data_IF_414961969953
#
_entry.id   IF_414961969953
#
_cell.length_a   1.000
_cell.length_b   1.000
_cell.length_c   1.000
_cell.angle_alpha   90.00
_cell.angle_beta   90.00
_cell.angle_gamma   90.00
#
_symmetry.space_group_name_H-M   'P 1'
#
loop_
_entity.id
_entity.type
_entity.pdbx_description
1 polymer ?
#
# COMPACT_ATOMS: atom_id res chain seq x y z
N UNK A 1 17.69 -11.77 -0.11
CA UNK A 1 17.03 -12.22 1.45
C UNK A 1 17.55 -13.87 1.45
N UNK A 2 17.87 -13.87 3.20
CA UNK A 2 18.80 -15.14 3.31
C UNK A 2 17.42 -16.60 3.35
N UNK A 3 17.63 -17.43 2.92
CA UNK A 3 16.75 -18.65 2.91
C UNK A 3 15.71 -18.50 4.05
N UNK A 4 16.60 -18.38 5.41
CA UNK A 4 15.83 -18.66 6.37
C UNK A 4 14.73 -17.21 7.04
N UNK A 5 15.06 -16.19 6.47
CA UNK A 5 14.60 -15.00 6.65
C UNK A 5 12.84 -14.62 6.17
N UNK A 6 11.84 -14.42 7.00
CA UNK A 6 10.82 -14.60 6.25
C UNK A 6 9.90 -13.15 7.01
N UNK A 7 9.53 -11.81 6.08
CA UNK A 7 9.23 -11.06 6.50
C UNK A 7 7.43 -11.14 6.65
N UNK A 8 6.71 -11.12 7.91
CA UNK A 8 5.47 -11.57 7.70
C UNK A 8 4.84 -10.06 8.42
N UNK A 9 3.60 -9.39 7.84
CA UNK A 9 3.31 -8.37 7.96
C UNK A 9 1.52 -8.68 9.01
N UNK A 10 1.73 -7.57 9.54
CA UNK A 10 0.02 -7.94 10.22
C UNK A 10 -0.72 -6.46 9.59
N UNK A 11 -1.48 -6.70 9.25
CA UNK A 11 -2.80 -5.33 9.31
C UNK A 11 -3.72 -4.78 10.53
N UNK A 12 -3.36 -3.62 10.87
CA UNK A 12 -4.32 -3.53 12.15
C UNK A 12 -5.10 -1.74 11.57
N UNK A 13 -6.11 -1.07 12.12
CA UNK A 13 -6.73 -0.43 12.58
C UNK A 13 -6.39 0.26 13.70
N UNK A 14 -5.60 1.89 13.45
CA UNK A 14 -5.51 2.55 14.40
C UNK A 14 -7.06 3.60 14.95
N UNK A 15 -7.67 3.75 15.73
CA UNK A 15 -8.72 4.12 16.57
C UNK A 15 -8.37 6.14 16.22
N UNK A 16 -7.95 6.74 15.10
CA UNK A 16 -7.29 7.74 15.25
C UNK A 16 -6.60 8.15 13.89
N UNK A 17 -7.45 9.48 13.38
CA UNK A 17 -7.25 10.07 12.26
C UNK A 17 -5.81 9.93 11.77
N UNK A 18 -5.61 10.11 10.44
CA UNK A 18 -4.14 10.13 10.24
C UNK A 18 -3.23 11.31 9.80
N UNK A 19 -4.66 12.52 9.58
CA UNK A 19 -3.82 13.66 10.08
C UNK A 19 -3.35 13.73 11.42
N UNK A 20 -3.62 13.18 12.91
CA UNK A 20 -3.32 13.45 14.07
C UNK A 20 -2.08 12.45 14.20
N UNK A 21 -2.18 11.40 13.84
CA UNK A 21 -1.06 10.43 13.70
C UNK A 21 0.07 11.32 13.41
N UNK A 22 -0.21 11.99 11.93
CA UNK A 22 1.03 12.52 11.29
C UNK A 22 1.69 13.94 12.13
N UNK A 23 0.51 14.80 12.48
CA UNK A 23 1.06 15.97 13.69
C UNK A 23 1.73 15.81 14.73
N UNK A 24 1.30 14.58 15.43
CA UNK A 24 1.68 13.43 16.63
C UNK A 24 3.31 13.07 16.61
N UNK A 25 3.47 12.64 15.26
CA UNK A 25 4.99 11.89 14.86
C UNK A 25 5.05 10.81 15.11
N UNK A 26 3.91 9.95 15.84
CA UNK A 26 4.08 8.56 16.50
C UNK A 26 2.47 8.15 16.91
N UNK A 27 3.01 6.58 16.47
CA UNK A 27 1.70 5.79 16.74
C UNK A 27 1.72 5.11 18.31
N UNK A 28 2.49 5.31 18.93
CA UNK A 28 2.89 5.11 20.35
C UNK A 28 1.26 4.97 21.31
N UNK A 29 0.74 4.10 22.14
CA UNK A 29 0.02 4.51 22.46
C UNK A 29 -1.38 4.83 22.32
N UNK A 30 -1.80 4.70 20.65
CA UNK A 30 -2.69 4.67 19.83
C UNK A 30 -3.62 3.14 20.51
N UNK A 31 -4.70 2.82 20.35
CA UNK A 31 -5.50 1.81 20.49
C UNK A 31 -5.42 1.48 19.08
N UNK A 32 -5.86 -0.03 18.32
CA UNK A 32 -5.81 -0.81 17.62
C UNK A 32 -6.24 -1.71 17.59
N UNK A 33 -7.13 -2.35 16.69
CA UNK A 33 -8.23 -3.40 16.26
C UNK A 33 -6.92 -3.86 14.74
N UNK A 34 -6.80 -4.84 15.67
CA UNK A 34 -5.80 -5.98 14.10
C UNK A 34 -6.57 -6.90 13.56
N UNK A 35 -6.42 -6.91 12.43
CA UNK A 35 -7.33 -8.06 11.46
C UNK A 35 -6.97 -9.54 12.04
N UNK A 36 -7.51 -10.41 12.03
CA UNK A 36 -7.53 -11.85 11.81
C UNK A 36 -5.45 -12.50 11.17
N UNK A 37 -4.92 -12.82 12.06
CA UNK A 37 -3.91 -13.69 12.01
C UNK A 37 -4.53 -15.16 10.45
N UNK A 38 -3.60 -14.90 9.38
CA UNK A 38 -3.90 -15.66 8.13
C UNK A 38 -3.36 -16.89 8.18
N UNK A 39 -2.83 -17.05 9.23
CA UNK A 39 -1.79 -18.48 9.34
C UNK A 39 -0.61 -18.14 8.96
N UNK A 40 0.39 -19.50 9.47
CA UNK A 40 1.53 -19.36 9.51
C UNK A 40 1.97 -19.28 7.76
N UNK A 41 3.12 -18.56 7.58
CA UNK A 41 3.73 -18.12 6.20
C UNK A 41 2.49 -17.37 5.25
N UNK A 42 1.62 -16.31 5.56
CA UNK A 42 1.13 -15.89 5.59
C UNK A 42 0.75 -14.32 6.02
N UNK A 43 0.47 -13.56 5.47
CA UNK A 43 -0.04 -11.77 5.62
C UNK A 43 -0.53 -11.35 5.26
N UNK A 44 -1.22 -10.03 5.81
CA UNK A 44 -1.64 -9.32 5.47
C UNK A 44 -1.12 -7.94 5.52
N UNK A 45 -1.34 -7.26 4.23
CA UNK A 45 -0.16 -5.56 4.27
C UNK A 45 -1.32 -4.98 2.93
N UNK A 46 -0.38 -3.82 3.22
CA UNK A 46 -0.62 -2.98 2.59
C UNK A 46 -2.46 -1.99 2.44
N UNK A 47 -2.73 -2.00 3.82
CA UNK A 47 -4.27 -1.65 3.93
C UNK A 47 -4.65 -0.23 3.30
N UNK A 48 -5.59 -0.27 2.96
CA UNK A 48 -6.24 1.08 2.15
C UNK A 48 -7.72 0.81 2.41
N UNK A 49 -8.25 1.77 2.56
CA UNK A 49 -10.20 1.50 3.07
C UNK A 49 -10.95 2.91 2.75
N UNK A 50 -12.36 2.48 2.65
CA UNK A 50 -13.29 3.42 2.67
C UNK A 50 -14.61 2.84 3.41
N UNK A 51 -15.17 3.93 4.13
CA UNK A 51 -15.99 4.33 4.40
C UNK A 51 -17.63 4.33 3.74
N UNK A 52 -18.65 3.20 4.11
CA UNK A 52 -19.24 3.27 3.21
C UNK A 52 -20.73 2.95 3.89
N UNK A 53 -21.63 3.12 3.94
CA UNK A 53 -23.23 2.39 4.42
C UNK A 53 -22.76 1.97 5.90
N UNK A 54 -22.33 2.96 6.52
CA UNK A 54 -21.98 2.77 7.93
C UNK A 54 -20.73 1.96 8.20
N UNK A 55 -20.28 1.18 7.30
CA UNK A 55 -19.62 0.26 7.22
C UNK A 55 -18.28 0.53 6.81
N UNK A 56 -16.80 0.03 7.69
CA UNK A 56 -15.57 0.43 6.70
C UNK A 56 -14.95 -1.10 6.26
N UNK A 57 -14.83 -0.56 5.04
CA UNK A 57 -14.38 -1.77 4.12
C UNK A 57 -12.92 -1.49 3.88
N UNK A 58 -12.09 -2.38 4.35
CA UNK A 58 -10.39 -2.80 4.46
C UNK A 58 -10.20 -3.42 3.77
N UNK A 59 -9.04 -3.30 2.30
CA UNK A 59 -8.49 -3.82 1.47
C UNK A 59 -7.46 -3.86 1.58
N UNK A 60 -6.85 -5.06 1.40
CA UNK A 60 -5.15 -5.51 2.29
C UNK A 60 -5.09 -6.55 1.22
N UNK A 61 -3.12 -6.34 0.88
CA UNK A 61 -2.63 -7.52 0.12
C UNK A 61 -2.77 -9.03 0.98
N UNK A 62 -3.45 -9.61 0.31
CA UNK A 62 -2.90 -10.84 1.08
C UNK A 62 -2.23 -12.30 0.48
N UNK A 63 -1.19 -12.58 1.08
CA UNK A 63 0.07 -13.02 0.30
C UNK A 63 0.40 -14.67 0.76
N UNK A 64 0.72 -15.22 0.19
CA UNK A 64 0.76 -16.37 0.45
C UNK A 64 2.19 -17.03 0.46
N UNK A 65 3.53 -17.47 1.19
CA UNK A 65 4.55 -17.46 0.58
C UNK A 65 5.23 -19.05 0.45
N UNK A 66 3.78 -19.49 -0.11
CA UNK A 66 3.87 -20.76 -0.69
C UNK A 66 3.43 -20.77 -2.34
N UNK A 67 2.76 -19.89 -2.47
CA UNK A 67 2.25 -19.57 -3.80
C UNK A 67 3.51 -18.12 -4.59
N UNK A 68 3.47 -17.56 -3.35
CA UNK A 68 4.69 -15.79 -3.72
C UNK A 68 3.28 -15.21 -4.66
N UNK A 69 2.36 -15.25 -4.59
CA UNK A 69 1.19 -14.31 -5.61
C UNK A 69 0.20 -13.44 -4.48
N UNK A 70 0.32 -12.42 -4.37
CA UNK A 70 -0.46 -11.51 -3.55
C UNK A 70 -1.75 -10.91 -4.47
N UNK A 71 -2.84 -11.39 -3.94
CA UNK A 71 -4.01 -11.27 -4.07
C UNK A 71 -4.82 -10.23 -3.32
N UNK A 72 -6.06 -9.03 -3.54
CA UNK A 72 -6.78 -8.07 -2.90
C UNK A 72 -7.91 -9.08 -2.31
N UNK A 73 -7.83 -8.84 -0.77
CA UNK A 73 -8.88 -9.34 0.17
C UNK A 73 -9.39 -7.83 0.77
N UNK A 74 -11.05 -8.03 1.40
CA UNK A 74 -11.44 -7.13 1.77
C UNK A 74 -12.02 -7.39 3.26
N UNK A 75 -12.22 -7.03 4.32
CA UNK A 75 -12.32 -7.04 5.51
C UNK A 75 -13.57 -6.03 5.96
N UNK A 76 -14.67 -6.48 6.06
CA UNK A 76 -15.42 -5.44 6.33
C UNK A 76 -16.08 -5.29 8.03
N UNK A 77 -15.92 -4.12 8.18
CA UNK A 77 -16.22 -3.98 9.93
C UNK A 77 -17.69 -3.14 10.34
N UNK A 78 -18.03 -3.11 11.27
CA UNK A 78 -19.05 -1.81 11.78
C UNK A 78 -18.47 -1.04 12.17
N UNK A 79 -19.29 0.19 12.99
CA UNK A 79 -18.60 0.86 13.94
C UNK A 79 -17.94 0.57 14.91
N UNK A 80 -18.66 -0.42 15.63
CA UNK A 80 -17.61 -0.77 16.94
C UNK A 80 -16.45 -1.52 16.59
N UNK A 81 -15.41 -1.84 15.05
CA UNK A 81 -14.96 -2.60 14.89
C UNK A 81 -14.83 -3.55 15.14
N UNK A 82 -16.05 -4.50 14.94
CA UNK A 82 -16.41 -5.71 15.00
C UNK A 82 -16.21 -6.32 13.49
N UNK A 83 -15.75 -7.20 13.05
CA UNK A 83 -15.06 -8.03 11.70
C UNK A 83 -16.62 -8.53 11.20
N UNK A 84 -17.28 -8.35 10.23
CA UNK A 84 -18.46 -8.75 9.90
C UNK A 84 -18.27 -9.48 8.36
N UNK A 85 -17.08 -9.31 7.83
CA UNK A 85 -17.16 -10.38 6.72
C UNK A 85 -15.76 -10.22 6.06
N UNK A 86 -15.09 -11.34 5.32
CA UNK A 86 -13.82 -11.48 4.92
C UNK A 86 -13.72 -12.15 3.63
N UNK A 87 -13.54 -11.60 2.18
CA UNK A 87 -13.17 -12.28 1.06
C UNK A 87 -12.22 -12.34 0.25
N UNK A 88 -11.50 -12.66 -0.76
CA UNK A 88 -11.04 -12.45 -1.75
C UNK A 88 -11.86 -11.62 -2.94
N UNK A 89 -11.42 -10.59 -3.26
CA UNK A 89 -11.72 -9.63 -4.15
C UNK A 89 -11.32 -9.26 -5.66
N UNK A 90 -10.07 -9.53 -5.43
CA UNK A 90 -9.68 -9.64 -7.05
C UNK A 90 -8.37 -10.26 -6.77
N UNK A 91 -8.18 -11.41 -8.00
CA UNK A 91 -6.85 -11.99 -8.14
C UNK A 91 -6.41 -12.21 -9.24
N UNK A 92 -5.39 -12.13 -9.87
CA UNK A 92 -4.62 -11.72 -11.00
C UNK A 92 -3.44 -13.35 -11.41
N UNK A 93 -2.83 -13.57 -12.25
CA UNK A 93 -1.85 -14.48 -12.26
C UNK A 93 -0.47 -13.66 -11.84
N UNK A 94 -0.67 -12.46 -11.41
CA UNK A 94 0.54 -11.55 -10.96
C UNK A 94 0.34 -11.57 -10.04
N UNK A 95 1.48 -10.77 -9.38
CA UNK A 95 1.25 -10.29 -8.05
C UNK A 95 0.29 -9.23 -7.51
N UNK A 96 -0.38 -8.99 -6.67
CA UNK A 96 -1.30 -7.58 -6.44
C UNK A 96 -0.99 -7.24 -5.15
N UNK A 97 -1.04 -5.76 -4.94
CA UNK A 97 -0.10 -5.54 -3.57
C UNK A 97 -1.00 -3.79 -3.34
N UNK A 98 -0.76 -2.96 -2.12
CA UNK A 98 -1.26 -1.93 -1.90
C UNK A 98 -2.33 -1.31 -2.87
N UNK A 99 -3.39 -1.79 -2.29
CA UNK A 99 -5.01 -2.07 -3.31
C UNK A 99 -5.59 -0.45 -2.93
N UNK A 100 -5.09 0.64 -3.39
CA UNK A 100 -5.82 2.10 -3.18
C UNK A 100 -7.30 1.93 -3.42
N UNK A 101 -8.12 2.51 -3.11
CA UNK A 101 -9.16 2.39 -2.74
C UNK A 101 -9.80 3.97 -3.05
N UNK A 102 -10.44 4.30 -4.11
CA UNK A 102 -10.63 5.58 -4.38
C UNK A 102 -12.50 5.65 -4.41
N UNK A 103 -12.99 6.88 -4.11
CA UNK A 103 -14.03 7.02 -4.57
C UNK A 103 -14.11 8.84 -5.25
N UNK A 104 -14.94 8.29 -6.71
CA UNK A 104 -14.85 9.76 -7.13
C UNK A 104 -16.13 10.30 -8.05
N UNK A 105 -16.88 10.63 -7.31
CA UNK A 105 -18.29 10.84 -7.62
C UNK A 105 -19.23 9.52 -7.10
N UNK A 106 -20.15 9.17 -8.12
CA UNK A 106 -20.60 7.83 -6.81
C UNK A 106 -20.12 6.59 -7.53
N UNK A 107 -18.79 6.65 -8.10
CA UNK A 107 -17.98 5.70 -8.69
C UNK A 107 -17.25 5.23 -7.82
N UNK A 108 -16.62 3.97 -7.61
CA UNK A 108 -15.42 3.16 -7.00
C UNK A 108 -15.09 2.29 -7.77
N UNK A 109 -13.08 3.15 -7.42
CA UNK A 109 -12.24 2.82 -8.08
C UNK A 109 -11.32 1.53 -7.18
N UNK A 110 -10.31 0.63 -7.73
CA UNK A 110 -9.50 0.00 -7.12
C UNK A 110 -7.93 0.41 -8.00
N UNK A 111 -7.01 0.75 -7.56
CA UNK A 111 -5.76 0.88 -8.02
C UNK A 111 -5.09 0.28 -7.58
N UNK A 112 -4.73 -1.19 -7.59
CA UNK A 112 -3.47 -1.93 -7.18
C UNK A 112 -2.06 -1.45 -7.57
N UNK A 113 -0.98 -1.74 -7.10
CA UNK A 113 0.16 -2.12 -7.62
C UNK A 113 0.28 -3.52 -8.25
N UNK A 114 0.75 -3.46 -9.41
CA UNK A 114 0.83 -4.99 -10.03
C UNK A 114 2.01 -4.92 -11.43
N UNK A 115 3.45 -4.16 -10.75
CA UNK A 115 4.55 -3.91 -11.78
C UNK A 115 4.75 -4.68 -12.37
N UNK A 116 4.52 -6.19 -12.15
CA UNK A 116 5.09 -7.75 -13.11
C UNK A 116 4.15 -7.94 -14.12
N UNK A 117 2.86 -6.93 -13.78
CA UNK A 117 1.89 -7.12 -15.32
C UNK A 117 1.96 -5.95 -16.61
N UNK A 118 3.39 -5.29 -15.95
CA UNK A 118 4.09 -4.01 -16.72
C UNK A 118 3.06 -2.51 -17.33
N UNK A 119 2.08 -2.70 -16.21
CA UNK A 119 1.59 -1.63 -16.06
C UNK A 119 0.41 -1.26 -15.36
N UNK A 120 0.00 0.19 -14.73
CA UNK A 120 -0.45 0.03 -13.38
C UNK A 120 -2.20 0.02 -14.30
N UNK A 121 -3.06 -0.45 -13.45
CA UNK A 121 -4.68 -0.94 -13.89
C UNK A 121 -5.58 -0.39 -12.91
N UNK A 122 -6.27 0.34 -13.20
CA UNK A 122 -7.82 1.34 -12.76
C UNK A 122 -8.76 0.26 -12.65
N UNK A 123 -9.51 -0.88 -11.31
CA UNK A 123 -10.58 -0.82 -12.04
C UNK A 123 -11.65 -0.54 -11.34
N UNK A 124 -12.73 -0.63 -11.72
CA UNK A 124 -14.44 0.04 -11.67
C UNK A 124 -14.63 -0.87 -10.77
N UNK A 125 -15.78 -1.06 -9.47
CA UNK A 125 -16.67 -1.66 -8.75
C UNK A 125 -18.17 -1.39 -9.82
N UNK A 126 -18.24 -2.92 -10.42
CA UNK A 126 -19.28 -3.18 -10.86
C UNK A 126 -20.57 -3.40 -9.78
N UNK A 127 -20.04 -4.60 -8.83
CA UNK A 127 -21.20 -4.57 -7.46
C UNK A 127 -19.35 -4.24 -6.59
N UNK A 128 -20.07 -3.06 -5.74
CA UNK A 128 -19.19 -2.90 -4.56
C UNK A 128 -19.47 -3.73 -3.42
N UNK A 129 -18.59 -4.65 -2.88
CA UNK A 129 -17.04 -4.11 -2.98
C UNK A 129 -16.52 -5.65 -3.39
N UNK A 130 -16.84 -6.42 -4.30
CA UNK A 130 -16.93 -7.74 -5.20
C UNK A 130 -16.59 -7.81 -5.79
N UNK A 131 -17.00 -7.41 -7.22
CA UNK A 131 -16.73 -7.33 -8.57
C UNK A 131 -16.28 -6.36 -9.18
N UNK A 132 -15.43 -6.37 -9.83
CA UNK A 132 -14.24 -5.53 -10.32
C UNK A 132 -14.05 -5.97 -11.95
N UNK A 133 -14.53 -4.55 -12.69
CA UNK A 133 -13.64 -4.57 -13.75
C UNK A 133 -12.77 -3.42 -14.60
N UNK A 134 -11.66 -4.00 -15.29
CA UNK A 134 -10.55 -2.99 -15.66
C UNK A 134 -11.27 -1.55 -16.51
N UNK A 135 -11.01 -0.62 -16.14
CA UNK A 135 -11.38 0.87 -16.96
C UNK A 135 -10.74 0.65 -18.02
N UNK A 136 -11.00 0.66 -19.36
CA UNK A 136 -10.08 0.57 -20.54
C UNK A 136 -9.82 1.66 -20.97
N UNK A 137 -10.51 2.56 -20.42
CA UNK A 137 -9.61 4.13 -20.55
C UNK A 137 -8.59 4.68 -20.16
N UNK A 138 -8.28 3.87 -18.86
CA UNK A 138 -7.29 4.35 -18.13
C UNK A 138 -5.81 4.31 -18.43
N UNK A 139 -5.59 5.07 -18.94
CA UNK A 139 -4.24 4.82 -19.33
C UNK A 139 -2.79 5.67 -18.56
N UNK A 140 -2.05 5.15 -18.12
CA UNK A 140 -0.97 5.70 -17.05
C UNK A 140 0.56 5.38 -17.70
N UNK A 141 1.57 6.01 -18.42
CA UNK A 141 2.46 6.27 -18.95
C UNK A 141 3.47 4.96 -19.07
N UNK A 142 3.26 4.56 -17.83
CA UNK A 142 4.69 3.26 -17.17
C UNK A 142 3.68 2.35 -16.09
N UNK A 143 4.71 1.34 -15.94
CA UNK A 143 4.66 0.32 -14.86
C UNK A 143 4.64 1.43 -13.51
N UNK A 144 3.42 1.51 -11.91
CA UNK A 144 3.95 2.08 -10.57
C UNK A 144 4.08 1.60 -9.86
N UNK A 145 4.66 1.32 -9.08
CA UNK A 145 5.15 0.79 -7.53
C UNK A 145 4.68 2.00 -6.71
N UNK A 146 3.64 1.39 -5.50
CA UNK A 146 2.95 1.84 -4.64
C UNK A 146 2.29 3.43 -5.49
N UNK A 147 1.36 3.44 -6.72
CA UNK A 147 0.43 4.15 -6.62
C UNK A 147 -0.16 4.65 -5.58
N UNK A 148 0.29 6.18 -5.75
CA UNK A 148 -0.66 6.98 -4.66
C UNK A 148 -1.60 7.98 -5.27
N UNK A 149 -2.21 8.25 -5.50
CA UNK A 149 -3.52 8.94 -6.14
C UNK A 149 -4.05 10.18 -5.30
N UNK A 150 -3.62 11.64 -5.35
CA UNK A 150 -5.00 12.52 -4.87
C UNK A 150 -5.12 13.07 -5.37
N UNK A 151 -6.72 14.12 -5.36
CA UNK A 151 -7.09 14.91 -6.17
C UNK A 151 -6.98 16.57 -5.19
N UNK A 152 -6.50 17.23 -5.84
CA UNK A 152 -6.29 18.51 -5.08
C UNK A 152 -6.67 19.72 -6.25
N UNK A 153 -7.25 20.65 -5.65
CA UNK A 153 -7.86 21.97 -6.54
C UNK A 153 -8.21 21.58 -8.18
N UNK A 154 -9.18 20.54 -8.08
CA UNK A 154 -9.54 20.00 -9.17
C UNK A 154 -8.82 19.38 -10.23
N UNK A 155 -7.38 18.92 -10.02
CA UNK A 155 -6.34 18.15 -10.37
C UNK A 155 -5.68 16.83 -9.53
N UNK A 156 -5.80 15.61 -10.57
CA UNK A 156 -5.04 14.47 -10.11
C UNK A 156 -3.43 14.31 -9.71
N UNK A 157 -3.03 13.89 -8.84
CA UNK A 157 -1.61 13.88 -8.56
C UNK A 157 -1.65 12.57 -8.32
N UNK A 158 -0.23 11.99 -8.95
CA UNK A 158 0.09 10.16 -8.76
C UNK A 158 1.59 10.58 -8.10
N UNK A 159 1.69 9.82 -6.92
CA UNK A 159 2.86 9.90 -6.26
C UNK A 159 3.63 8.14 -6.30
N UNK A 160 4.18 8.13 -7.08
CA UNK A 160 4.85 6.29 -7.16
C UNK A 160 6.29 6.42 -7.94
N UNK A 161 6.49 5.18 -7.11
CA UNK A 161 7.95 4.66 -7.38
C UNK A 161 8.47 4.35 -8.69
N UNK A 162 9.02 4.04 -9.45
CA UNK A 162 9.20 4.00 -11.55
C UNK A 162 9.62 2.21 -11.02
N UNK A 163 8.82 1.27 -11.59
CA UNK A 163 8.87 0.19 -11.77
C UNK A 163 10.38 -0.13 -12.72
N UNK A 164 10.95 0.72 -13.28
CA UNK A 164 12.30 0.50 -13.94
C UNK A 164 13.44 1.09 -13.21
N UNK A 165 14.38 0.26 -13.49
CA UNK A 165 15.55 0.12 -13.10
C UNK A 165 16.41 -0.97 -11.57
N UNK A 166 16.99 -0.41 -10.81
CA UNK A 166 17.65 -1.66 -9.94
C UNK A 166 16.43 -1.69 -9.07
N UNK A 167 16.79 -2.75 -7.85
CA UNK A 167 15.34 -3.14 -7.07
C UNK A 167 15.99 -1.76 -5.54
N UNK A 168 17.25 -1.24 -5.49
CA UNK A 168 17.31 0.09 -5.01
C UNK A 168 16.75 1.32 -5.46
N UNK A 169 16.35 1.53 -6.60
CA UNK A 169 15.58 2.72 -7.55
C UNK A 169 14.40 2.36 -7.10
N UNK A 170 13.64 1.33 -6.83
CA UNK A 170 12.43 1.18 -6.89
C UNK A 170 12.05 1.22 -4.80
N UNK A 171 12.84 1.67 -4.33
CA UNK A 171 13.07 2.16 -2.89
C UNK A 171 13.84 3.49 -3.01
N UNK A 172 14.11 3.98 -3.88
CA UNK A 172 14.84 5.44 -3.62
C UNK A 172 14.35 6.51 -4.11
N UNK A 173 13.31 5.94 -5.57
CA UNK A 173 13.03 7.18 -6.30
C UNK A 173 11.12 7.37 -6.00
N UNK A 174 11.22 8.52 -6.54
CA UNK A 174 9.57 9.39 -6.33
C UNK A 174 9.74 9.75 -7.56
N UNK A 175 8.60 9.43 -8.44
CA UNK A 175 8.03 10.06 -9.33
C UNK A 175 6.74 11.04 -9.49
N UNK A 176 6.50 11.37 -10.31
CA UNK A 176 4.97 12.39 -10.10
C UNK A 176 4.48 12.44 -11.07
N UNK A 177 3.05 12.17 -11.29
CA UNK A 177 2.09 12.80 -12.61
C UNK A 177 1.20 13.09 -12.49
N UNK A 178 0.43 13.93 -13.05
CA UNK A 178 -0.76 14.78 -13.05
C UNK A 178 -1.64 14.05 -14.28
N UNK A 179 -3.21 14.67 -13.88
CA UNK A 179 -4.15 14.35 -14.88
C UNK A 179 -5.22 15.28 -14.48
N UNK A 180 -6.14 15.61 -15.41
CA UNK A 180 -7.55 16.39 -14.76
C UNK A 180 -8.42 15.83 -14.54
N UNK A 181 -8.58 14.08 -14.85
CA UNK A 181 -9.34 13.30 -14.29
C UNK A 181 -8.84 12.09 -13.84
N UNK A 182 -9.12 11.14 -13.30
CA UNK A 182 -8.78 10.27 -12.40
C UNK A 182 -8.31 9.07 -13.67
N UNK A 183 -9.18 8.99 -14.88
CA UNK A 183 -8.92 8.11 -15.58
C UNK A 183 -7.45 8.07 -17.13
N UNK A 184 -7.11 10.02 -16.79
CA UNK A 184 -6.46 10.49 -17.70
C UNK A 184 -7.24 11.44 -18.50
N UNK A 185 -6.00 11.75 -19.33
CA UNK A 185 -4.61 11.32 -19.68
C UNK A 185 -3.86 12.03 -18.76
N UNK A 186 -2.90 11.04 -18.41
CA UNK A 186 -1.78 11.08 -16.97
C UNK A 186 -0.68 11.74 -18.18
N UNK A 187 -0.14 12.89 -17.58
CA UNK A 187 1.10 13.52 -17.84
C UNK A 187 2.18 13.40 -16.67
N UNK A 188 3.19 12.99 -17.12
CA UNK A 188 4.71 12.48 -16.60
C UNK A 188 4.46 13.99 -16.20
N UNK A 189 5.49 14.21 -14.45
CA UNK A 189 6.25 15.62 -14.08
C UNK A 189 7.60 15.49 -14.79
N UNK A 190 7.72 16.45 -15.44
CA UNK A 190 8.96 16.77 -16.08
C UNK A 190 10.54 16.81 -15.44
N UNK A 191 10.15 16.97 -13.94
CA UNK A 191 11.32 17.05 -13.04
C UNK A 191 11.39 15.18 -12.35
N UNK A 192 11.19 14.08 -13.15
CA UNK A 192 10.58 12.99 -13.23
C UNK A 192 12.29 12.49 -13.00
N UNK A 193 12.95 11.77 -11.69
CA UNK A 193 12.43 11.58 -10.72
C UNK A 193 12.59 12.68 -10.00
N UNK A 194 11.45 13.36 -9.30
CA UNK A 194 11.50 14.54 -8.35
C UNK A 194 12.33 14.16 -6.93
N UNK A 195 12.60 13.02 -6.54
CA UNK A 195 13.24 12.19 -5.47
C UNK A 195 13.73 11.43 -5.57
N UNK A 196 15.01 11.71 -4.89
CA UNK A 196 15.82 10.45 -4.57
C UNK A 196 16.67 10.16 -3.47
N UNK A 197 16.03 9.46 -2.85
CA UNK A 197 16.19 9.26 -1.10
C UNK A 197 15.65 8.06 -0.59
N UNK A 198 16.55 7.18 -0.29
CA UNK A 198 16.05 5.86 0.36
C UNK A 198 15.06 5.73 1.25
N UNK A 199 15.23 7.04 2.43
CA UNK A 199 14.54 7.43 3.80
C UNK A 199 13.30 7.69 3.64
N UNK A 200 12.76 8.55 2.59
CA UNK A 200 11.25 9.28 1.97
C UNK A 200 11.45 9.76 0.36
N UNK A 201 11.63 8.17 0.01
CA UNK A 201 11.17 8.37 -1.95
C UNK A 201 9.89 7.61 -1.58
N UNK A 202 10.03 6.28 -1.71
CA UNK A 202 8.45 5.26 -1.85
C UNK A 202 7.75 5.68 -1.14
N UNK A 203 6.41 5.80 -2.00
CA UNK A 203 5.40 5.96 -1.30
C UNK A 203 5.00 4.43 0.04
N UNK A 204 4.24 5.03 0.82
CA UNK A 204 3.87 4.14 2.32
C UNK A 204 2.11 4.36 3.03
N UNK A 205 1.49 4.88 1.92
CA UNK A 205 0.08 5.07 2.18
C UNK A 205 -0.53 6.30 1.89
N UNK A 206 -1.88 6.93 2.42
CA UNK A 206 -2.67 7.91 1.42
C UNK A 206 -1.83 9.24 1.88
N UNK A 207 -1.45 10.06 0.67
CA UNK A 207 -1.52 11.23 0.64
C UNK A 207 -2.28 11.91 1.45
N UNK A 208 -2.70 12.97 2.22
CA UNK A 208 -3.84 13.83 2.85
C UNK A 208 -3.47 15.19 2.82
N UNK A 209 -4.33 16.11 3.10
CA UNK A 209 -4.38 17.69 3.23
C UNK A 209 -4.20 17.56 4.56
N UNK A 210 -2.97 18.68 5.24
CA UNK A 210 -2.61 19.22 6.59
C UNK A 210 -2.36 20.45 6.32
N UNK A 211 -2.93 21.33 7.15
CA UNK A 211 -2.61 22.88 7.20
C UNK A 211 -2.94 23.76 5.42
N UNK A 212 -3.52 23.02 4.41
CA UNK A 212 -3.57 23.25 3.13
C UNK A 212 -2.34 22.94 2.46
N UNK A 213 -1.21 22.00 2.85
CA UNK A 213 -0.09 21.20 2.10
C UNK A 213 -0.70 19.93 2.35
N UNK A 214 -0.11 19.22 1.63
CA UNK A 214 0.03 17.72 0.77
C UNK A 214 1.01 17.01 1.83
N UNK A 215 0.69 16.05 2.62
CA UNK A 215 1.35 15.12 3.56
C UNK A 215 1.65 13.91 2.86
N UNK A 216 2.34 13.24 2.35
CA UNK A 216 2.57 12.16 1.58
C UNK A 216 3.42 11.27 2.77
N UNK A 217 2.62 9.87 3.04
CA UNK A 217 3.55 9.24 4.02
C UNK A 217 4.56 7.93 3.07
N UNK A 218 5.50 8.13 3.55
CA UNK A 218 6.77 7.47 2.22
C UNK A 218 7.21 6.54 3.45
N UNK A 219 7.86 5.57 2.60
CA UNK A 219 8.80 4.46 3.58
C UNK A 219 10.24 4.80 3.70
N UNK A 220 11.31 4.79 5.12
CA UNK A 220 12.22 4.56 5.30
C UNK A 220 12.91 3.29 5.04
N UNK A 221 13.25 3.08 4.03
CA UNK A 221 13.93 1.54 3.88
C UNK A 221 15.48 1.05 3.91
N UNK A 222 16.13 2.16 5.31
CA UNK A 222 17.70 2.27 4.83
C UNK A 222 17.69 1.18 5.87
N UNK A 223 17.32 0.76 7.26
CA UNK A 223 17.60 -0.56 7.71
C UNK A 223 17.14 -1.38 7.40
N UNK A 224 15.70 -1.80 6.77
CA UNK A 224 15.03 -3.07 6.42
C UNK A 224 14.05 -2.45 5.33
N UNK A 225 13.71 -2.72 4.04
CA UNK A 225 12.44 -3.00 3.51
C UNK A 225 10.94 -2.66 4.34
N UNK A 226 10.68 -1.50 4.68
CA UNK A 226 9.57 -0.84 5.41
C UNK A 226 9.80 -0.80 6.66
N UNK A 227 10.67 0.07 6.71
CA UNK A 227 11.32 0.29 8.26
C UNK A 227 10.78 0.81 8.90
N UNK A 228 10.11 2.32 8.19
CA UNK A 228 9.61 2.96 9.53
C UNK A 228 8.79 3.77 8.06
N UNK A 229 7.59 4.41 8.58
CA UNK A 229 7.06 6.22 7.76
C UNK A 229 7.59 7.51 8.37
N UNK A 230 8.41 7.82 7.12
CA UNK A 230 8.37 9.14 7.01
C UNK A 230 7.82 10.17 6.47
N UNK A 231 7.24 11.17 7.14
CA UNK A 231 5.97 12.01 6.28
C UNK A 231 6.65 13.08 5.74
N UNK A 232 6.35 12.82 4.25
CA UNK A 232 7.23 14.05 3.30
C UNK A 232 6.20 14.70 3.17
N UNK A 233 5.76 16.24 3.55
CA UNK A 233 5.27 17.48 3.72
C UNK A 233 5.89 18.11 2.40
N UNK A 234 4.87 17.81 1.32
CA UNK A 234 4.90 19.42 0.08
C UNK A 234 4.70 20.39 -0.30
N UNK A 235 5.87 21.24 -0.05
CA UNK A 235 5.96 22.69 0.32
C UNK A 235 5.53 23.62 -1.06
N UNK A 236 5.73 22.75 -2.18
CA UNK A 236 5.40 23.24 -3.58
C UNK A 236 5.20 21.96 -4.67
N UNK A 237 3.98 22.11 -5.64
CA UNK A 237 3.86 21.19 -6.19
C UNK A 237 2.78 22.24 -7.77
N UNK A 238 3.50 21.70 -8.64
CA UNK A 238 2.84 22.78 -9.81
C UNK A 238 3.19 21.75 -10.86
N UNK A 239 2.82 21.65 -12.41
CA UNK A 239 3.09 20.74 -13.73
C UNK A 239 4.34 20.59 -13.77
N UNK A 240 4.95 21.50 -13.14
CA UNK A 240 6.62 21.85 -13.62
C UNK A 240 7.57 21.77 -12.27
N UNK A 241 6.88 22.19 -11.79
CA UNK A 241 8.02 22.19 -9.80
C UNK A 241 7.39 21.47 -8.75
N UNK A 242 8.04 20.54 -8.22
CA UNK A 242 8.44 20.38 -6.81
C UNK A 242 9.20 20.55 -6.06
N UNK A 243 8.96 20.63 -4.34
CA UNK A 243 9.70 20.96 -3.28
C UNK A 243 8.60 20.14 -2.26
N UNK A 244 9.59 19.44 -1.58
CA UNK A 244 9.06 18.65 -0.47
C UNK A 244 10.05 19.01 0.80
N UNK A 245 9.54 18.90 2.18
CA UNK A 245 10.55 18.21 3.31
C UNK A 245 10.14 17.22 3.84
N UNK A 246 10.95 16.08 4.41
CA UNK A 246 10.69 15.69 5.08
C UNK A 246 10.68 15.42 6.40
N UNK A 247 9.59 14.98 7.27
CA UNK A 247 9.59 14.97 8.69
C UNK A 247 10.40 13.99 9.39
N UNK A 248 9.86 13.73 11.11
CA UNK A 248 10.62 12.58 11.30
C UNK A 248 9.82 11.10 11.23
N UNK A 249 11.01 10.03 10.99
CA UNK A 249 10.62 8.75 11.07
C UNK A 249 9.39 8.35 12.24
N UNK A 250 8.57 8.19 11.45
CA UNK A 250 7.42 6.91 12.48
C UNK A 250 7.44 5.81 12.69
N UNK A 251 7.64 5.41 13.81
CA UNK A 251 8.16 3.32 13.78
C UNK A 251 7.02 2.94 14.55
N UNK A 252 6.78 1.24 13.93
CA UNK A 252 5.77 0.58 14.96
C UNK A 252 5.99 0.67 16.81
N UNK A 253 5.18 0.61 17.41
CA UNK A 253 4.69 0.71 18.74
C UNK A 253 5.45 -0.03 19.23
N UNK A 254 6.44 0.59 20.66
CA UNK A 254 6.73 -0.78 21.30
C UNK A 254 5.90 -1.93 21.54
N UNK A 255 4.67 -1.55 21.94
CA UNK A 255 3.98 -2.35 22.42
C UNK A 255 3.14 -3.74 21.41
N UNK A 256 3.45 -3.21 20.17
CA UNK A 256 2.90 -3.73 19.14
C UNK A 256 3.62 -5.26 18.79
N UNK A 257 4.59 -5.89 19.78
CA UNK A 257 5.77 -6.84 19.97
C UNK A 257 5.04 -8.16 19.25
N UNK A 258 5.17 -9.04 18.49
CA UNK A 258 6.51 -8.95 18.16
C UNK A 258 6.70 -7.95 16.91
N UNK A 259 5.72 -7.38 16.20
CA UNK A 259 5.37 -6.98 15.02
C UNK A 259 6.20 -5.31 15.48
N UNK A 260 7.41 -5.17 15.53
CA UNK A 260 8.15 -4.56 16.02
C UNK A 260 9.41 -3.76 14.70
N UNK A 261 9.48 -4.59 13.92
CA UNK A 261 11.03 -4.71 12.90
C UNK A 261 10.26 -3.81 11.53
N UNK A 262 9.24 -3.38 11.99
CA UNK A 262 8.60 -2.12 10.38
C UNK A 262 7.46 -1.59 10.58
N UNK A 263 6.91 -0.77 9.95
CA UNK A 263 5.91 -0.26 9.53
C UNK A 263 6.14 0.61 7.91
N UNK A 264 5.36 0.38 7.02
CA UNK A 264 5.66 0.27 5.71
C UNK A 264 4.02 0.67 4.82
N UNK A 265 2.97 0.76 5.93
CA UNK A 265 1.75 1.72 4.91
C UNK A 265 1.21 2.55 5.97
N UNK A 266 0.82 3.50 6.25
CA UNK A 266 -0.02 4.72 6.70
C UNK A 266 -1.43 5.16 5.91
N UNK A 267 -2.46 4.52 5.98
CA UNK A 267 -3.43 4.68 5.13
C UNK A 267 -4.63 5.54 5.52
N UNK A 268 -5.29 6.41 5.44
CA UNK A 268 -6.30 6.91 5.49
C UNK A 268 -7.34 6.52 5.59
N UNK A 269 -8.19 6.78 6.21
CA UNK A 269 -9.97 5.74 6.25
C UNK A 269 -10.55 5.86 7.13
N UNK A 270 -11.04 7.76 6.45
CA UNK A 270 -12.26 8.62 7.33
C UNK A 270 -11.53 9.06 8.67
N UNK A 271 -12.47 8.58 10.03
CA UNK A 271 -12.15 8.48 11.52
C UNK A 271 -10.54 7.72 11.89
N UNK A 272 -10.20 6.36 11.34
CA UNK A 272 -9.40 5.70 11.59
C UNK A 272 -8.23 6.35 10.42
N UNK A 273 -7.18 4.93 11.08
CA UNK A 273 -6.08 4.96 10.13
C UNK A 273 -5.71 3.55 9.86
N UNK A 274 -5.43 2.92 8.30
CA UNK A 274 -4.83 1.89 8.36
C UNK A 274 -3.76 1.35 8.35
N UNK A 275 -2.99 0.73 8.91
CA UNK A 275 -1.37 0.45 8.95
C UNK A 275 -1.19 -1.32 9.01
N UNK A 276 0.54 -1.49 8.75
CA UNK A 276 0.76 -2.69 9.15
C UNK A 276 1.79 -3.20 9.81
N UNK A 277 2.05 -3.93 10.64
CA UNK A 277 3.09 -4.14 11.02
C UNK A 277 4.13 -5.15 10.75
N UNK A 278 5.52 -4.73 10.70
CA UNK A 278 6.50 -6.15 10.17
C UNK A 278 7.09 -7.29 11.83
N UNK A 279 7.13 -8.19 11.54
CA UNK A 279 8.13 -9.13 11.99
C UNK A 279 8.76 -9.71 11.10
N UNK A 280 10.12 -10.15 11.86
CA UNK A 280 11.29 -10.83 10.75
C UNK A 280 11.22 -12.19 11.68
N UNK A 281 10.74 -13.34 11.00
CA UNK A 281 11.02 -14.43 11.54
C UNK A 281 12.01 -14.92 10.86
N UNK A 282 12.49 -15.96 11.20
CA UNK A 282 13.89 -16.77 10.90
C UNK A 282 13.33 -18.60 11.38
N UNK A 283 13.52 -19.00 10.35
CA UNK A 283 12.57 -20.13 10.61
C UNK A 283 13.17 -21.43 9.51
N UNK A 284 14.12 -22.12 9.68
CA UNK A 284 13.95 -23.46 8.57
C UNK A 284 12.84 -24.11 7.73
N UNK A 285 11.54 -23.98 8.45
CA UNK A 285 10.60 -24.24 7.68
C UNK A 285 10.53 -23.83 6.17
N UNK A 286 11.05 -22.18 6.23
CA UNK A 286 11.31 -21.56 5.47
C UNK A 286 11.64 -22.19 3.79
N UNK A 287 12.91 -23.36 4.27
CA UNK A 287 13.44 -24.02 3.38
C UNK A 287 12.75 -24.92 3.00
N UNK A 288 11.94 -25.83 3.65
CA UNK A 288 10.87 -26.53 3.33
C UNK A 288 9.79 -26.18 2.04
N UNK A 289 9.52 -24.94 2.49
CA UNK A 289 8.54 -24.58 1.70
C UNK A 289 8.93 -23.98 -0.20
N UNK A 290 10.23 -23.22 0.42
CA UNK A 290 11.01 -23.40 -1.00
C UNK A 290 11.20 -24.09 -1.87
N UNK A 291 11.71 -25.64 -1.00
CA UNK A 291 12.32 -26.75 -2.22
C UNK A 291 11.21 -27.45 -2.42
N UNK A 292 10.04 -27.61 -1.73
CA UNK A 292 8.72 -27.95 -2.06
C UNK A 292 8.02 -27.05 -3.61
N UNK A 293 7.91 -25.71 -3.56
CA UNK A 293 7.75 -25.05 -4.25
C UNK A 293 8.25 -25.09 -5.58
N UNK A 294 9.41 -25.40 -5.12
CA UNK A 294 10.42 -25.40 -6.58
C UNK A 294 10.40 -27.07 -7.53
N UNK A 295 10.28 -27.93 -6.55
CA UNK A 295 9.41 -29.05 -6.83
C UNK A 295 8.26 -29.15 -7.47
N UNK A 296 6.75 -28.22 -7.36
CA UNK A 296 5.61 -28.12 -8.28
C UNK A 296 5.73 -27.37 -9.28
N UNK A 297 6.99 -26.85 -9.48
CA UNK A 297 6.94 -25.79 -10.63
C UNK A 297 7.75 -26.94 -11.43
N UNK A 298 8.78 -27.54 -11.31
CA UNK A 298 9.62 -28.47 -12.32
C UNK A 298 8.34 -29.65 -12.66
N UNK A 299 7.46 -29.86 -11.28
CA UNK A 299 6.23 -30.96 -12.31
C UNK A 299 4.96 -30.38 -12.74
N UNK A 300 4.80 -29.44 -13.26
CA UNK A 300 3.76 -28.41 -13.88
C UNK A 300 2.88 -28.48 -13.01
N UNK A 301 3.01 -28.91 -12.09
CA UNK A 301 1.54 -29.10 -11.29
C UNK A 301 0.75 -27.55 -10.82
N UNK A 302 -0.34 -26.88 -11.34
CA UNK A 302 -0.25 -25.29 -10.15
C UNK A 302 -0.73 -25.44 -9.15
N UNK A 303 -0.32 -24.60 -8.04
CA UNK A 303 -0.51 -24.34 -6.60
C UNK A 303 -2.22 -24.40 -6.47
N UNK A 304 -2.74 -24.87 -5.41
CA UNK A 304 -3.92 -25.28 -5.23
C UNK A 304 -4.45 -24.20 -4.96
N UNK A 305 -6.00 -23.85 -5.57
CA UNK A 305 -6.83 -22.58 -4.97
C UNK A 305 -7.20 -22.44 -3.97
#
# INVERSE_FOLDING_TARGET
MGLLRTDIWRTGILHCPLPEILARGSVEGLAATWLPDPGPFRFLADPFGLWRDDRLYVFAEAYDYRNRIGRIDVFVFDRAMRLLDARSVLSEPWHLSYPVVIADGDEIYLLPEAYRSGRLTLYRAVSFPDRWERVSDFAFPEAAIDASPVRIDGRWWMFYSPSGGSGADRQSLLHIAWADALCGPWHLHPGNPVRRDRRNARPGGTPVLIDGRIVLPTQDCTRTYGGAIVPLTVTDLTPTHFAARAGVPIVAAADWKPFTDGLHTLSAAGDVTLVDAKRISRSPRRIAIELDRLSRRRLGRPGGR
#
